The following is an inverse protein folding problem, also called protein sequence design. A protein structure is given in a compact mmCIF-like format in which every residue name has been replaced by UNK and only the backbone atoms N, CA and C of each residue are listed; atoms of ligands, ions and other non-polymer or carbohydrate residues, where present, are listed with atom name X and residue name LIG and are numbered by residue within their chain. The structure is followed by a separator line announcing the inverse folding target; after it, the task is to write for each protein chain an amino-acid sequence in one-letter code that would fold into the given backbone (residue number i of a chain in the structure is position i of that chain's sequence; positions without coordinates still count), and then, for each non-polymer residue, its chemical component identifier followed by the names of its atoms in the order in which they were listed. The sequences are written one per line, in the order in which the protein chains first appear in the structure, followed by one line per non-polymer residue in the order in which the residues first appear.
data_IF_729313239396
#
_entry.id   IF_729313239396
#
_cell.length_a   1.000
_cell.length_b   1.000
_cell.length_c   1.000
_cell.angle_alpha   90.00
_cell.angle_beta   90.00
_cell.angle_gamma   90.00
#
_symmetry.space_group_name_H-M   'P 1'
#
loop_
_entity.id
_entity.type
_entity.pdbx_description
1 polymer ?
#
# COMPACT_ATOMS: atom_id res chain seq x y z
N UNK A 1 -29.32 -13.61 20.44
CA UNK A 1 -28.43 -13.63 19.47
C UNK A 1 -28.68 -12.76 18.35
N UNK A 2 -28.33 -11.73 17.54
CA UNK A 2 -28.81 -11.02 16.79
C UNK A 2 -29.10 -11.62 15.33
N UNK A 3 -30.14 -11.66 14.80
CA UNK A 3 -30.55 -12.13 13.47
C UNK A 3 -29.32 -12.58 12.36
N UNK A 4 -28.78 -11.35 12.07
CA UNK A 4 -27.46 -11.08 11.55
C UNK A 4 -26.72 -12.23 11.53
N UNK A 5 -26.18 -12.85 12.77
CA UNK A 5 -24.89 -13.60 13.30
C UNK A 5 -25.46 -15.54 12.69
N UNK A 6 -27.34 -15.26 13.12
CA UNK A 6 -27.47 -16.63 12.53
C UNK A 6 -27.61 -17.31 10.79
N UNK A 7 -28.14 -15.44 10.22
CA UNK A 7 -27.99 -15.36 9.13
C UNK A 7 -26.50 -15.69 8.35
N UNK A 8 -25.88 -15.06 8.67
CA UNK A 8 -24.51 -15.45 8.29
C UNK A 8 -23.73 -16.53 8.54
N UNK A 9 -23.76 -17.75 9.49
CA UNK A 9 -23.73 -18.64 9.75
C UNK A 9 -24.01 -19.78 8.80
N UNK A 10 -25.84 -19.39 8.99
CA UNK A 10 -26.90 -20.58 7.61
C UNK A 10 -25.56 -20.38 6.08
N UNK A 11 -25.55 -18.85 5.87
CA UNK A 11 -24.77 -18.16 4.45
C UNK A 11 -23.22 -19.17 4.26
N UNK A 12 -22.80 -18.96 5.39
CA UNK A 12 -21.38 -19.52 5.53
C UNK A 12 -21.16 -21.12 4.99
N UNK A 13 -22.39 -21.84 5.70
CA UNK A 13 -22.42 -22.89 5.58
C UNK A 13 -22.74 -23.58 4.21
N UNK A 14 -23.55 -22.92 3.36
CA UNK A 14 -24.07 -23.03 2.16
C UNK A 14 -22.96 -22.65 0.88
N UNK A 15 -22.07 -21.50 1.54
CA UNK A 15 -20.72 -21.33 0.35
C UNK A 15 -19.62 -20.55 1.51
N UNK A 16 -19.26 -21.46 2.15
CA UNK A 16 -18.13 -21.48 3.27
C UNK A 16 -17.43 -20.02 2.87
N UNK A 17 -16.41 -19.26 3.40
CA UNK A 17 -15.99 -17.98 3.20
C UNK A 17 -14.18 -18.32 3.05
N UNK A 18 -13.92 -18.09 2.13
CA UNK A 18 -12.68 -18.61 1.88
C UNK A 18 -11.17 -18.02 2.33
N UNK A 19 -10.34 -18.35 2.97
CA UNK A 19 -8.83 -17.49 2.93
C UNK A 19 -8.76 -16.65 1.78
N UNK A 20 -8.39 -15.17 2.68
CA UNK A 20 -7.99 -14.10 1.30
C UNK A 20 -6.78 -14.36 0.72
N UNK A 21 -5.97 -15.32 1.59
CA UNK A 21 -4.89 -15.20 0.69
C UNK A 21 -4.83 -16.87 0.25
N UNK A 22 -4.60 -18.04 0.56
CA UNK A 22 -4.65 -19.13 -0.13
C UNK A 22 -5.71 -19.64 -0.59
N UNK A 23 -7.10 -19.18 -0.44
CA UNK A 23 -8.70 -19.74 -0.60
C UNK A 23 -9.15 -21.13 -0.01
N UNK A 24 -8.45 -21.51 0.87
CA UNK A 24 -8.90 -22.33 1.81
C UNK A 24 -10.19 -22.11 2.34
N UNK A 25 -11.21 -23.02 2.45
CA UNK A 25 -12.70 -22.94 2.82
C UNK A 25 -12.16 -22.72 4.47
N UNK A 26 -12.28 -21.51 4.98
CA UNK A 26 -12.85 -21.27 6.49
C UNK A 26 -14.26 -21.83 7.30
N UNK A 27 -13.68 -22.15 8.51
CA UNK A 27 -14.84 -22.74 9.45
C UNK A 27 -15.44 -21.31 9.81
N UNK A 28 -15.37 -20.07 9.88
CA UNK A 28 -15.82 -18.95 10.44
C UNK A 28 -16.34 -18.32 9.73
N UNK A 29 -17.84 -17.98 9.48
CA UNK A 29 -18.04 -16.64 8.74
C UNK A 29 -17.24 -15.39 9.18
N UNK A 30 -16.88 -15.49 9.67
CA UNK A 30 -15.39 -13.78 10.33
C UNK A 30 -14.51 -13.85 9.98
N UNK A 31 -14.04 -15.24 9.80
CA UNK A 31 -12.19 -15.09 9.74
C UNK A 31 -12.03 -15.24 7.86
N UNK A 32 -10.91 -13.98 7.87
CA UNK A 32 -10.20 -13.41 7.19
C UNK A 32 -9.30 -14.24 6.35
N UNK A 33 -8.59 -14.66 7.29
CA UNK A 33 -7.56 -15.79 7.03
C UNK A 33 -7.72 -17.31 7.88
N UNK A 34 -7.31 -18.49 7.09
CA UNK A 34 -6.61 -19.73 8.23
C UNK A 34 -5.59 -18.82 8.67
N UNK A 35 -5.76 -20.09 9.94
CA UNK A 35 -4.80 -20.33 10.73
C UNK A 35 -3.45 -20.47 10.03
N UNK A 36 -2.83 -21.26 9.43
CA UNK A 36 -1.77 -21.40 8.57
C UNK A 36 -1.32 -19.88 7.91
N UNK A 37 -2.22 -19.69 7.27
CA UNK A 37 -2.01 -18.07 6.44
C UNK A 37 -1.65 -17.11 7.50
N UNK A 38 -2.20 -16.99 8.87
CA UNK A 38 -2.08 -16.26 9.44
C UNK A 38 -0.25 -16.21 10.30
N UNK A 39 -0.36 -17.52 11.03
CA UNK A 39 1.17 -17.96 11.49
C UNK A 39 2.26 -17.29 10.53
N UNK A 40 1.87 -17.78 9.08
CA UNK A 40 3.14 -17.78 8.24
C UNK A 40 2.93 -16.17 7.91
N UNK A 41 2.35 -15.04 8.19
CA UNK A 41 2.60 -13.74 7.81
C UNK A 41 3.96 -13.31 7.78
N UNK A 42 4.36 -12.89 6.83
CA UNK A 42 6.34 -12.47 7.34
C UNK A 42 6.04 -10.78 8.12
N UNK A 43 5.76 -10.96 9.24
CA UNK A 43 6.45 -9.45 9.81
C UNK A 43 7.57 -8.95 9.98
N UNK A 44 7.66 -7.97 9.46
CA UNK A 44 9.24 -7.42 9.67
C UNK A 44 9.59 -7.46 11.09
N UNK A 45 10.86 -7.80 11.62
CA UNK A 45 11.16 -7.82 12.91
C UNK A 45 12.03 -6.19 12.96
N UNK A 46 12.51 -6.16 14.15
CA UNK A 46 13.20 -4.73 14.40
C UNK A 46 14.36 -4.88 15.07
N UNK A 47 15.66 -3.97 14.92
CA UNK A 47 15.46 -2.88 14.29
C UNK A 47 15.09 -2.69 12.46
N UNK A 48 14.61 -1.84 12.16
CA UNK A 48 14.43 -1.40 10.88
C UNK A 48 14.94 0.04 10.42
N UNK A 49 15.28 0.24 9.61
CA UNK A 49 16.19 1.11 9.19
C UNK A 49 14.55 2.42 8.76
N UNK A 50 14.34 3.47 9.14
CA UNK A 50 13.44 4.63 9.36
C UNK A 50 13.39 5.27 7.79
N UNK A 51 14.66 5.05 6.93
CA UNK A 51 14.94 5.56 5.48
C UNK A 51 13.87 4.60 5.24
N UNK A 52 14.23 3.45 4.56
CA UNK A 52 13.88 2.40 3.78
C UNK A 52 12.80 1.52 4.30
N UNK A 53 12.60 1.27 4.93
CA UNK A 53 11.91 0.36 5.84
C UNK A 53 12.20 -1.14 5.80
N UNK A 54 13.53 -1.44 5.06
CA UNK A 54 14.78 -2.35 5.09
C UNK A 54 14.69 -2.72 6.94
N UNK A 55 14.83 -4.11 6.98
CA UNK A 55 15.24 -4.85 8.42
C UNK A 55 16.83 -4.07 8.19
N UNK A 56 17.50 -3.44 10.02
CA UNK A 56 18.86 -3.17 9.74
C UNK A 56 20.04 -4.04 10.05
N UNK A 57 21.01 -3.92 9.30
CA UNK A 57 21.66 -2.89 8.40
C UNK A 57 21.24 -3.25 7.23
N UNK A 58 20.79 -1.64 6.52
CA UNK A 58 19.95 -2.33 5.61
C UNK A 58 20.75 -2.05 4.21
N UNK A 59 22.31 -1.95 4.17
CA UNK A 59 23.52 -2.15 3.43
C UNK A 59 24.24 -1.06 3.48
N UNK A 60 25.55 -1.53 3.17
CA UNK A 60 26.33 -0.42 2.82
C UNK A 60 25.67 0.85 2.49
N UNK A 61 25.08 1.52 1.61
CA UNK A 61 24.10 2.40 1.25
C UNK A 61 23.14 2.34 1.35
N UNK A 62 22.06 3.25 2.29
CA UNK A 62 20.29 3.07 2.27
C UNK A 62 19.90 3.34 0.80
N UNK A 63 19.00 2.14 0.37
CA UNK A 63 18.66 2.55 -0.80
C UNK A 63 17.71 3.72 -1.02
N UNK A 64 16.98 4.52 -0.09
CA UNK A 64 16.37 5.44 -0.18
C UNK A 64 17.18 6.37 0.38
N UNK A 65 18.57 6.70 0.60
CA UNK A 65 19.39 7.62 1.08
C UNK A 65 19.03 9.26 0.46
N UNK A 66 18.45 9.06 -1.31
CA UNK A 66 18.26 10.44 -1.38
C UNK A 66 16.71 10.46 -2.27
N UNK A 67 15.86 9.89 -1.62
CA UNK A 67 14.48 9.91 -1.67
C UNK A 67 13.73 10.92 -1.31
N UNK A 68 13.22 11.84 -1.82
CA UNK A 68 12.36 12.64 -1.34
C UNK A 68 11.33 12.36 -0.26
N UNK A 69 11.31 11.20 0.32
CA UNK A 69 10.39 10.97 1.33
C UNK A 69 11.36 10.82 2.63
N UNK A 70 10.84 10.74 4.17
CA UNK A 70 11.57 11.33 4.96
C UNK A 70 12.17 9.67 5.63
N UNK A 71 11.03 8.94 5.44
CA UNK A 71 10.81 7.67 6.19
C UNK A 71 10.23 7.30 5.43
N UNK A 72 10.14 5.23 5.35
CA UNK A 72 9.40 4.59 4.66
C UNK A 72 9.35 2.96 5.91
N UNK A 73 7.91 2.65 5.60
CA UNK A 73 7.60 1.93 6.37
C UNK A 73 6.74 1.00 5.84
N UNK A 74 6.76 -0.22 6.04
CA UNK A 74 5.97 -1.83 5.96
C UNK A 74 5.47 -2.70 7.44
N UNK A 75 4.34 -3.04 7.19
CA UNK A 75 4.54 -4.23 8.30
C UNK A 75 5.00 -5.46 8.50
N UNK A 76 5.11 -6.13 6.71
CA UNK A 76 5.23 -7.24 6.22
C UNK A 76 6.92 -7.61 5.22
N UNK A 77 7.18 -8.19 4.82
CA UNK A 77 8.14 -9.15 3.87
C UNK A 77 7.01 -8.86 2.66
N UNK A 78 7.24 -8.76 1.51
CA UNK A 78 6.37 -9.43 0.37
C UNK A 78 6.86 -10.18 0.08
N UNK A 79 6.39 -11.45 0.29
CA UNK A 79 6.41 -13.05 0.27
C UNK A 79 5.66 -13.71 1.25
N UNK A 80 5.43 -15.51 0.65
CA UNK A 80 4.29 -16.48 1.36
C UNK A 80 2.88 -15.31 1.22
N UNK A 81 2.39 -15.25 2.44
CA UNK A 81 0.63 -14.67 2.59
C UNK A 81 0.66 -13.27 2.20
N UNK A 82 1.26 -12.48 2.40
CA UNK A 82 1.21 -11.17 2.26
C UNK A 82 1.63 -11.35 0.55
N UNK A 83 2.19 -11.79 -0.09
CA UNK A 83 2.15 -11.72 -1.53
C UNK A 83 1.14 -12.17 -2.12
N UNK A 84 0.61 -13.32 -1.72
CA UNK A 84 -1.10 -13.77 -2.07
C UNK A 84 -2.06 -13.15 -2.02
N UNK A 85 -2.17 -11.52 -0.72
CA UNK A 85 -2.47 -11.15 -0.93
C UNK A 85 -2.90 -9.89 -1.30
N UNK A 86 -1.77 -9.43 -1.34
CA UNK A 86 -1.40 -8.24 -2.28
C UNK A 86 -2.09 -9.04 -4.24
N UNK A 87 -1.54 -9.87 -4.37
CA UNK A 87 -2.44 -10.90 -5.99
C UNK A 87 -3.78 -10.53 -5.81
N UNK A 88 -4.27 -10.80 -4.27
CA UNK A 88 -5.94 -11.33 -4.22
C UNK A 88 -6.28 -9.77 -4.12
N UNK A 89 -5.58 -8.78 -3.44
CA UNK A 89 -6.14 -7.29 -4.05
C UNK A 89 -6.09 -6.84 -5.19
N UNK A 90 -5.38 -7.32 -6.14
CA UNK A 90 -5.01 -6.96 -7.22
C UNK A 90 -6.21 -8.01 -8.75
N UNK A 91 -6.50 -8.94 -8.06
CA UNK A 91 -7.45 -9.14 -8.57
C UNK A 91 -8.84 -10.00 -8.56
N UNK A 92 -9.05 -10.03 -7.17
CA UNK A 92 -9.88 -10.69 -6.62
C UNK A 92 -11.12 -10.83 -5.71
N UNK A 93 -11.29 -9.66 -5.68
CA UNK A 93 -12.19 -8.69 -4.14
C UNK A 93 -11.65 -7.78 -3.50
N UNK A 94 -11.12 -6.96 -4.15
CA UNK A 94 -10.44 -5.79 -3.56
C UNK A 94 -11.13 -5.43 -1.95
N UNK A 95 -12.25 -5.13 -1.78
CA UNK A 95 -12.76 -4.63 -0.57
C UNK A 95 -12.03 -4.99 0.91
N UNK A 96 -12.77 -6.27 1.00
CA UNK A 96 -12.17 -7.64 2.12
C UNK A 96 -10.80 -7.32 2.30
N UNK A 97 -9.77 -7.56 1.52
CA UNK A 97 -8.36 -7.43 1.03
C UNK A 97 -8.13 -6.70 1.82
N UNK A 98 -8.46 -4.94 1.02
CA UNK A 98 -8.25 -3.38 1.42
C UNK A 98 -8.32 -3.45 3.30
N UNK A 99 -9.84 -3.75 3.48
CA UNK A 99 -10.01 -4.04 4.99
C UNK A 99 -8.80 -4.48 6.23
N UNK A 100 -8.23 -6.06 5.79
CA UNK A 100 -7.45 -6.70 6.22
C UNK A 100 -6.36 -5.97 6.38
N UNK A 101 -5.82 -5.48 5.09
CA UNK A 101 -4.92 -4.92 4.92
C UNK A 101 -4.46 -3.15 6.22
N UNK A 102 -5.50 -2.81 5.80
CA UNK A 102 -5.59 -1.82 7.17
C UNK A 102 -6.10 -1.88 8.13
N UNK A 103 -6.32 -2.65 8.72
CA UNK A 103 -6.24 -3.34 10.08
C UNK A 103 -4.84 -3.66 10.61
N UNK A 104 -4.11 -4.30 9.92
CA UNK A 104 -2.66 -5.01 10.35
C UNK A 104 -2.02 -3.60 10.20
N UNK A 105 -1.66 -3.01 9.22
CA UNK A 105 -1.10 -1.42 8.89
C UNK A 105 -1.57 -0.68 10.36
N UNK A 106 -2.61 -0.52 10.80
CA UNK A 106 -2.84 0.45 11.83
C UNK A 106 -3.00 -0.21 13.57
N UNK A 107 -2.78 -1.76 13.43
CA UNK A 107 -2.47 -2.23 15.13
C UNK A 107 -0.74 -2.66 15.06
N UNK A 108 -0.03 -2.13 13.67
CA UNK A 108 1.60 -2.24 13.79
C UNK A 108 2.09 -1.10 13.62
N UNK A 109 1.77 0.03 13.17
CA UNK A 109 2.35 1.57 12.83
C UNK A 109 2.64 2.36 13.80
N UNK A 110 3.90 3.15 14.04
CA UNK A 110 4.09 3.31 15.16
C UNK A 110 3.49 4.71 14.95
N UNK A 111 2.76 5.12 16.20
CA UNK A 111 1.60 6.47 16.45
C UNK A 111 2.34 7.73 15.60
N UNK A 112 3.37 7.20 15.93
CA UNK A 112 4.55 8.81 15.42
C UNK A 112 4.11 9.27 13.90
N UNK A 113 4.10 8.28 13.42
CA UNK A 113 4.18 7.88 11.96
C UNK A 113 2.84 8.54 11.63
N UNK A 114 1.73 8.04 12.21
CA UNK A 114 0.29 8.06 11.71
C UNK A 114 -0.15 9.66 12.40
N UNK A 115 0.58 10.28 13.26
CA UNK A 115 0.25 11.55 13.86
C UNK A 115 0.09 12.71 13.09
N UNK A 116 -0.92 13.31 12.80
CA UNK A 116 -1.40 14.58 12.33
C UNK A 116 -0.67 13.99 10.62
N UNK A 117 -0.57 13.18 10.44
CA UNK A 117 -1.06 12.38 8.96
C UNK A 117 -1.76 12.93 8.18
N UNK A 118 -1.59 13.22 6.87
CA UNK A 118 -3.25 12.98 5.60
C UNK A 118 -3.08 11.72 4.83
N UNK A 119 -3.66 10.95 5.05
CA UNK A 119 -3.31 9.98 3.80
C UNK A 119 -3.71 10.08 2.84
N UNK A 120 -2.40 10.08 1.50
CA UNK A 120 -2.50 10.10 0.04
C UNK A 120 -2.17 8.64 -0.86
N UNK A 121 -3.29 8.29 -1.14
CA UNK A 121 -2.92 7.16 -2.11
C UNK A 121 -2.15 7.64 -3.31
N UNK A 122 -1.33 6.78 -3.75
CA UNK A 122 -0.33 6.59 -4.76
C UNK A 122 -0.95 6.19 -6.07
N UNK A 123 -1.13 7.29 -7.25
CA UNK A 123 -2.10 6.67 -7.83
C UNK A 123 -1.54 5.98 -8.66
N UNK A 124 -2.63 4.76 -9.27
CA UNK A 124 -2.38 3.84 -10.33
C UNK A 124 -2.27 4.18 -11.87
N UNK A 125 -1.78 3.66 -12.37
CA UNK A 125 -1.51 4.20 -13.89
C UNK A 125 -2.87 3.96 -14.70
N UNK A 126 -3.71 5.19 -15.18
CA UNK A 126 -4.60 4.85 -16.09
C UNK A 126 -5.07 3.69 -16.63
N UNK A 127 -3.83 2.77 -17.48
CA UNK A 127 -4.20 1.91 -18.42
C UNK A 127 -4.79 0.54 -17.05
N UNK A 128 -3.62 0.73 -16.06
CA UNK A 128 -3.98 -0.59 -15.28
C UNK A 128 -5.53 -0.13 -14.34
N UNK A 129 -5.46 0.80 -13.85
CA UNK A 129 -7.14 1.29 -13.63
C UNK A 129 -8.20 1.23 -14.22
N UNK A 130 -8.04 0.94 -15.18
CA UNK A 130 -9.23 0.77 -16.40
C UNK A 130 -9.36 -0.86 -16.18
N UNK A 131 -7.59 -1.89 -16.71
CA UNK A 131 -8.09 -2.84 -16.56
C UNK A 131 -8.39 -3.55 -15.55
N UNK A 132 -8.33 -3.25 -14.01
CA UNK A 132 -8.65 -3.71 -12.45
C UNK A 132 -9.98 -2.87 -12.26
N UNK A 133 -10.66 -1.86 -12.63
CA UNK A 133 -12.08 -1.49 -12.06
C UNK A 133 -11.55 -0.76 -11.03
N UNK A 134 -10.48 -0.58 -10.42
CA UNK A 134 -10.09 0.00 -9.09
C UNK A 134 -8.53 0.53 -8.84
N UNK A 135 -8.23 1.56 -7.92
CA UNK A 135 -7.44 1.87 -7.45
C UNK A 135 -6.55 1.03 -5.87
N UNK A 136 -5.89 -0.06 -5.87
CA UNK A 136 -5.42 -0.77 -4.92
C UNK A 136 -5.27 0.40 -3.43
N UNK A 137 -4.51 1.23 -3.44
CA UNK A 137 -3.69 2.50 -2.69
C UNK A 137 -4.67 3.00 -2.27
N UNK A 138 -5.78 3.36 -3.04
CA UNK A 138 -6.77 4.38 -3.06
C UNK A 138 -7.70 3.38 -1.87
N UNK A 139 -8.10 2.06 -2.35
CA UNK A 139 -8.16 1.21 -1.54
C UNK A 139 -8.26 1.14 0.05
N UNK A 140 -6.82 0.53 0.22
CA UNK A 140 -5.88 0.37 1.60
C UNK A 140 -6.04 2.14 2.12
N UNK A 141 -6.07 3.24 1.45
CA UNK A 141 -6.13 4.62 2.36
C UNK A 141 -7.15 4.77 2.87
N UNK A 142 -8.34 4.46 1.76
CA UNK A 142 -9.94 4.66 2.38
C UNK A 142 -10.26 3.95 3.49
N UNK A 143 -9.73 2.61 3.31
CA UNK A 143 -10.05 1.82 4.82
C UNK A 143 -9.26 1.66 6.16
N UNK A 144 -7.96 2.47 5.91
CA UNK A 144 -6.74 3.04 6.90
C UNK A 144 -7.78 4.32 7.49
N UNK A 145 -8.41 5.14 6.57
CA UNK A 145 -8.85 6.49 6.92
C UNK A 145 -10.23 6.07 8.15
N UNK A 146 -10.84 4.92 7.35
CA UNK A 146 -11.83 5.25 8.03
C UNK A 146 -11.89 4.38 9.94
N UNK A 147 -10.22 3.68 9.79
CA UNK A 147 -10.10 2.79 11.01
C UNK A 147 -9.28 3.80 11.83
N UNK A 148 -8.96 4.81 11.14
CA UNK A 148 -7.99 5.72 12.13
C UNK A 148 -8.39 6.92 12.14
N UNK A 149 -9.23 7.62 11.62
CA UNK A 149 -9.76 8.90 11.53
C UNK A 149 -9.10 9.77 10.75
N UNK A 150 -7.80 9.47 10.09
CA UNK A 150 -6.80 10.48 9.79
C UNK A 150 -7.47 10.53 7.97
N UNK A 151 -7.78 12.03 8.23
CA UNK A 151 -7.72 12.85 7.19
C UNK A 151 -7.29 11.99 5.52
N UNK A 152 -8.31 11.55 4.96
CA UNK A 152 -7.99 11.35 3.00
C UNK A 152 -7.78 12.25 2.11
N UNK A 153 -6.71 12.63 1.44
CA UNK A 153 -6.23 13.08 0.79
C UNK A 153 -6.13 12.68 -0.58
N UNK A 154 -6.97 12.18 -1.89
CA UNK A 154 -6.45 12.29 -2.95
C UNK A 154 -5.86 13.26 -3.91
N UNK A 155 -5.03 14.48 -3.95
CA UNK A 155 -4.47 15.58 -4.18
C UNK A 155 -3.41 14.60 -5.62
N UNK A 156 -2.67 13.66 -5.51
CA UNK A 156 -2.69 12.87 -6.83
C UNK A 156 -2.42 12.21 -7.67
N UNK A 157 -2.25 12.87 -9.32
CA UNK A 157 -2.54 11.91 -9.96
C UNK A 157 -1.92 11.34 -10.89
N UNK A 158 -1.99 10.74 -12.00
CA UNK A 158 -1.05 10.29 -13.05
C UNK A 158 -1.70 10.56 -14.04
N UNK A 159 -1.34 10.86 -15.55
CA UNK A 159 -1.74 10.98 -16.54
C UNK A 159 -0.92 9.84 -17.17
N UNK A 160 -1.83 10.02 -18.31
CA UNK A 160 -2.09 8.64 -19.32
C UNK A 160 -1.50 8.51 -20.52
N UNK A 161 -0.66 9.65 -21.16
CA UNK A 161 -0.52 9.68 -22.04
C UNK A 161 1.35 9.56 -22.53
N UNK A 162 2.15 8.61 -23.24
CA UNK A 162 3.45 8.49 -23.42
C UNK A 162 3.62 9.35 -24.46
N UNK A 163 4.48 10.32 -24.32
CA UNK A 163 4.86 11.07 -25.80
C UNK A 163 6.21 10.34 -26.09
N UNK A 164 6.15 9.48 -27.06
CA UNK A 164 7.58 8.80 -27.85
C UNK A 164 8.55 10.02 -27.69
N UNK A 165 9.70 9.95 -26.71
CA UNK A 165 10.45 10.60 -27.30
C UNK A 165 12.02 9.38 -27.60
N UNK A 166 12.39 9.60 -29.20
CA UNK A 166 14.11 8.47 -29.25
C UNK A 166 14.84 8.88 -28.79
N UNK A 167 15.47 7.97 -28.30
CA UNK A 167 17.31 8.63 -28.26
C UNK A 167 17.86 8.43 -26.49
N UNK A 168 16.90 7.79 -25.27
CA UNK A 168 17.59 7.47 -24.68
C UNK A 168 17.12 5.97 -23.73
N UNK A 169 18.33 5.66 -22.83
CA UNK A 169 18.22 4.62 -22.00
C UNK A 169 16.82 3.58 -22.06
N UNK A 170 16.38 2.28 -21.62
CA UNK A 170 15.03 2.24 -21.84
C UNK A 170 14.56 2.20 -19.75
N UNK A 171 15.34 2.22 -19.26
CA UNK A 171 14.92 2.66 -17.43
C UNK A 171 14.98 3.86 -17.60
N UNK A 172 16.06 4.69 -17.92
CA UNK A 172 16.04 5.77 -17.43
C UNK A 172 14.79 6.52 -18.47
N UNK A 173 14.00 6.52 -19.77
CA UNK A 173 13.16 6.64 -20.25
C UNK A 173 12.01 6.18 -19.53
N UNK A 174 11.63 5.08 -18.53
CA UNK A 174 10.57 4.58 -17.90
C UNK A 174 10.51 5.62 -17.01
N UNK A 175 11.71 5.76 -15.81
CA UNK A 175 11.69 6.50 -14.54
C UNK A 175 11.60 7.81 -14.72
N UNK A 176 11.94 8.77 -16.20
CA UNK A 176 11.68 10.27 -16.52
C UNK A 176 9.98 10.18 -17.06
N UNK A 177 9.27 9.07 -17.82
CA UNK A 177 8.29 9.40 -18.43
C UNK A 177 7.36 9.20 -17.23
N UNK A 178 7.52 8.27 -15.86
CA UNK A 178 6.94 7.87 -14.91
C UNK A 178 7.20 9.55 -13.77
N UNK A 179 7.73 10.43 -13.62
CA UNK A 179 8.37 11.60 -13.18
C UNK A 179 7.16 12.37 -13.84
N UNK A 180 7.01 12.59 -15.10
CA UNK A 180 6.40 13.75 -15.94
C UNK A 180 4.85 13.41 -16.13
N UNK A 181 4.60 12.55 -15.31
CA UNK A 181 2.91 11.52 -15.75
C UNK A 181 2.38 12.14 -14.23
N UNK A 182 2.94 12.48 -13.16
CA UNK A 182 2.68 12.64 -11.96
C UNK A 182 1.78 14.90 -11.72
N UNK A 183 0.87 14.20 -11.25
CA UNK A 183 -0.01 16.03 -11.54
C UNK A 183 0.19 16.11 -9.71
N UNK A 184 -0.58 17.62 -9.42
CA UNK A 184 -1.07 17.58 -8.25
C UNK A 184 -2.43 18.46 -8.22
N UNK A 185 -3.65 18.26 -7.73
CA UNK A 185 -4.72 18.88 -7.66
C UNK A 185 -5.34 18.93 -6.53
N UNK A 186 -6.03 20.81 -6.68
CA UNK A 186 -6.77 20.82 -5.01
C UNK A 186 -5.23 21.25 -3.91
N UNK A 187 -5.44 21.34 -2.69
CA UNK A 187 -4.71 21.45 -1.94
C UNK A 187 -3.92 20.55 -1.38
N UNK A 188 -2.89 20.43 -1.19
CA UNK A 188 -1.97 19.47 -0.32
C UNK A 188 -1.31 19.64 0.75
N UNK A 189 -1.78 18.25 1.47
CA UNK A 189 -1.63 18.73 3.33
C UNK A 189 -0.16 19.00 4.17
N UNK A 190 0.32 19.68 4.86
CA UNK A 190 1.57 19.98 5.32
C UNK A 190 2.21 18.53 5.80
N UNK A 191 1.63 17.72 6.25
CA UNK A 191 2.40 16.68 6.17
C UNK A 191 1.59 15.43 5.53
N UNK A 192 2.07 15.16 4.50
CA UNK A 192 1.59 13.71 3.65
C UNK A 192 2.24 12.53 4.05
N UNK A 193 1.19 11.42 4.15
CA UNK A 193 2.21 10.16 4.15
C UNK A 193 1.26 9.50 3.20
N UNK A 194 2.11 8.93 2.12
CA UNK A 194 1.92 8.25 1.02
C UNK A 194 1.53 6.63 0.95
N UNK A 195 0.20 6.32 0.93
CA UNK A 195 -0.06 5.08 0.85
C UNK A 195 0.14 4.21 -0.25
N UNK A 196 0.80 3.14 -0.04
CA UNK A 196 0.66 2.21 -1.42
C UNK A 196 0.80 0.43 -1.21
N UNK A 197 0.63 -0.52 -1.94
CA UNK A 197 0.29 -1.87 -1.67
C UNK A 197 1.82 -2.49 -1.29
N UNK A 198 2.75 -2.12 -2.04
CA UNK A 198 4.51 -2.79 -1.99
C UNK A 198 5.22 -1.86 -2.36
N UNK A 199 6.25 -1.68 -1.40
CA UNK A 199 7.28 -0.59 -1.49
C UNK A 199 8.63 -1.72 -1.94
N UNK A 200 8.95 -1.51 -3.21
CA UNK A 200 10.01 -1.94 -3.95
C UNK A 200 11.09 -1.53 -3.88
N UNK A 201 11.51 -1.04 -5.26
CA UNK A 201 13.05 0.24 -4.85
C UNK A 201 12.36 1.40 -4.41
N UNK A 202 10.89 2.11 -4.34
CA UNK A 202 10.85 3.10 -3.97
C UNK A 202 10.65 4.02 -5.14
N UNK A 203 11.14 4.18 -6.08
CA UNK A 203 11.01 4.76 -7.15
C UNK A 203 9.57 5.90 -7.13
N UNK A 204 8.38 4.48 -7.23
CA UNK A 204 7.27 5.50 -7.23
C UNK A 204 6.89 6.52 -6.20
N UNK A 205 7.00 5.92 -4.77
CA UNK A 205 6.85 6.81 -3.89
C UNK A 205 8.28 7.72 -3.79
N UNK A 206 9.44 8.17 -4.09
CA UNK A 206 10.03 9.15 -4.26
C UNK A 206 9.33 10.12 -5.50
N UNK A 207 9.11 9.48 -6.28
CA UNK A 207 8.42 10.67 -7.54
C UNK A 207 6.81 10.77 -7.11
N UNK A 208 6.22 10.28 -6.44
CA UNK A 208 4.72 10.88 -5.94
C UNK A 208 5.60 11.96 -4.44
N UNK A 209 6.34 11.40 -3.67
CA UNK A 209 6.93 12.94 -2.66
C UNK A 209 7.73 14.00 -3.38
N UNK A 210 8.21 13.45 -4.32
CA UNK A 210 8.57 15.09 -4.81
C UNK A 210 7.80 15.55 -5.45
N UNK A 211 7.14 15.18 -6.18
CA UNK A 211 5.77 15.86 -6.37
C UNK A 211 4.58 16.83 -5.27
N UNK A 212 4.31 16.04 -4.16
CA UNK A 212 3.59 16.58 -3.13
C UNK A 212 4.49 17.82 -2.43
N UNK A 213 5.77 17.51 -1.87
CA UNK A 213 6.92 18.49 -2.03
C UNK A 213 6.88 19.56 -2.93
N UNK A 214 6.93 19.53 -4.05
CA UNK A 214 6.87 21.21 -4.99
C UNK A 214 6.04 21.31 -5.00
N UNK A 215 4.93 20.84 -4.26
CA UNK A 215 3.13 21.74 -3.88
C UNK A 215 2.59 21.69 -2.96
N UNK A 216 4.14 21.69 -1.97
CA UNK A 216 3.87 22.67 -0.41
C UNK A 216 3.97 21.63 0.77
N UNK A 217 4.18 20.21 0.60
CA UNK A 217 4.37 19.20 1.66
C UNK A 217 5.51 20.06 2.03
N UNK A 218 5.40 20.07 3.69
CA UNK A 218 6.89 20.23 4.16
C UNK A 218 7.30 18.82 4.82
N UNK A 219 6.56 17.55 5.31
CA UNK A 219 6.68 16.44 5.68
C UNK A 219 6.26 15.61 4.76
N UNK A 220 6.74 14.41 4.40
CA UNK A 220 6.48 13.23 3.48
C UNK A 220 7.15 12.37 4.17
N UNK A 221 6.04 11.16 4.34
CA UNK A 221 6.40 9.50 4.62
C UNK A 221 5.78 8.93 3.66
N UNK A 222 6.26 7.61 4.08
CA UNK A 222 6.04 6.44 2.71
C UNK A 222 5.18 5.38 3.63
N UNK A 223 4.35 4.67 3.61
CA UNK A 223 3.84 3.81 4.38
C UNK A 223 2.90 2.94 3.12
N UNK A 224 3.65 1.34 3.11
CA UNK A 224 3.08 0.32 2.23
C UNK A 224 2.51 -0.76 2.97
N UNK A 225 1.61 -1.96 2.58
CA UNK A 225 1.18 -2.58 2.91
C UNK A 225 2.51 -3.49 3.42
N UNK A 226 3.07 -3.97 2.29
CA UNK A 226 4.41 -5.41 2.25
C UNK A 226 5.71 -4.41 1.67
N UNK A 227 6.91 -4.87 1.96
CA UNK A 227 8.22 -4.85 1.87
C UNK A 227 9.19 -5.33 1.42
N UNK A 228 8.98 -5.44 -0.20
CA UNK A 228 9.96 -6.03 -1.15
C UNK A 228 11.80 -5.98 -0.34
N UNK A 229 11.95 -7.31 0.11
CA UNK A 229 13.33 -7.61 0.61
C UNK A 229 14.42 -7.96 -0.51
N UNK A 230 15.69 -7.52 -0.21
CA UNK A 230 17.02 -7.53 -1.10
C UNK A 230 16.85 -9.07 -1.29
N UNK A 231 16.92 -9.67 -2.06
CA UNK A 231 17.99 -10.96 -2.22
C UNK A 231 19.22 -11.00 -1.69
#
# INVERSE_FOLDING_TARGET
MPLDRLLAELVAVLAPPSCLACRTPLAGARAELCVACRHALPWLAEPRCSRCGLPSPCGVRCPAAAAAFEYAWAPLAHDGPARQLVAALKFHGALPVARLMAAQIAACAPRELLAGAALVPVPLHPARRRARGFDQAALIARALSTRTGLPLSPCLHRGGRATRQLGADRAARRAAAERQRLSVRGPVPPYVLLVDDVHTTGATLDACARAVRAAGAWRVGALAYARTLPR
#
